data_IF_731765743363
#
_entry.id   IF_731765743363
#
_cell.length_a   1.000
_cell.length_b   1.000
_cell.length_c   1.000
_cell.angle_alpha   90.00
_cell.angle_beta   90.00
_cell.angle_gamma   90.00
#
_symmetry.space_group_name_H-M   'P 1'
#
loop_
_entity.id
_entity.type
_entity.pdbx_description
1 polymer ?
#
# COMPACT_ATOMS: atom_id res chain seq x y z
N UNK A 1 1.96 -10.41 25.26
CA UNK A 1 0.99 -9.99 24.19
C UNK A 1 0.74 -8.40 23.96
N UNK A 2 1.11 -7.20 23.37
CA UNK A 2 1.01 -6.05 23.07
C UNK A 2 -0.65 -6.16 22.92
N UNK A 3 -0.90 -5.12 23.60
CA UNK A 3 -3.00 -4.70 23.71
C UNK A 3 -2.49 -4.27 22.30
N UNK A 4 -3.96 -4.85 21.72
CA UNK A 4 -4.71 -4.00 20.31
C UNK A 4 -4.89 -2.27 20.36
N UNK A 5 -5.57 -2.03 21.58
CA UNK A 5 -5.66 -0.70 22.02
C UNK A 5 -4.57 0.51 21.44
N UNK A 6 -3.22 -0.12 22.13
CA UNK A 6 -1.83 0.49 21.63
C UNK A 6 -1.62 0.37 20.23
N UNK A 7 -1.86 -1.10 19.30
CA UNK A 7 -1.75 -0.62 17.78
C UNK A 7 -2.25 0.39 17.41
N UNK A 8 -4.23 0.04 17.63
CA UNK A 8 -4.77 1.15 16.99
C UNK A 8 -4.51 2.67 17.30
N UNK A 9 -4.13 3.08 18.78
CA UNK A 9 -3.77 4.11 18.84
C UNK A 9 -2.28 4.77 18.02
N UNK A 10 -1.25 3.96 18.16
CA UNK A 10 -0.23 4.32 17.33
C UNK A 10 -0.29 4.19 15.59
N UNK A 11 -1.45 3.41 15.26
CA UNK A 11 -2.24 3.79 14.02
C UNK A 11 -2.63 5.03 13.33
N UNK A 12 -3.48 5.51 14.38
CA UNK A 12 -4.16 6.72 14.28
C UNK A 12 -3.49 7.80 14.58
N UNK A 13 -2.20 8.10 15.18
CA UNK A 13 -1.11 9.36 15.61
C UNK A 13 0.01 9.13 14.45
N UNK A 14 0.25 8.38 13.66
CA UNK A 14 0.69 7.64 12.54
C UNK A 14 0.54 8.55 11.41
N UNK A 15 -1.22 8.11 10.79
CA UNK A 15 -1.89 8.92 10.04
C UNK A 15 -1.99 10.37 10.34
N UNK A 16 -2.11 10.55 11.55
CA UNK A 16 -2.50 11.88 11.94
C UNK A 16 -1.17 13.02 11.79
N UNK A 17 -0.12 12.70 12.12
CA UNK A 17 1.31 13.00 11.84
C UNK A 17 1.62 12.92 9.86
N UNK A 18 1.01 11.79 9.37
CA UNK A 18 1.00 11.90 8.11
C UNK A 18 0.22 12.94 6.93
N UNK A 19 -0.70 12.55 7.60
CA UNK A 19 -2.24 13.57 6.69
C UNK A 19 -2.22 15.12 7.61
N UNK A 20 -2.66 15.16 8.62
CA UNK A 20 -3.63 16.22 8.93
C UNK A 20 -2.04 17.26 9.84
N UNK A 21 -1.11 17.10 10.52
CA UNK A 21 -0.03 17.49 10.89
C UNK A 21 1.17 17.71 9.70
N UNK A 22 1.17 17.05 8.71
CA UNK A 22 1.70 17.09 8.01
C UNK A 22 3.28 17.19 8.08
N UNK A 23 3.90 16.61 9.64
CA UNK A 23 5.06 15.91 9.66
C UNK A 23 5.29 14.37 9.48
N UNK A 24 5.88 14.08 8.36
CA UNK A 24 6.31 13.19 7.98
C UNK A 24 7.30 12.27 8.36
N UNK A 25 7.91 12.95 9.17
CA UNK A 25 9.44 11.95 9.92
C UNK A 25 8.65 11.24 11.02
N UNK A 26 7.95 12.53 11.57
CA UNK A 26 7.24 11.80 12.75
C UNK A 26 6.25 10.41 12.28
N UNK A 27 5.76 10.89 11.11
CA UNK A 27 4.26 9.48 10.52
C UNK A 27 5.61 8.18 10.55
N UNK A 28 6.33 8.76 9.65
CA UNK A 28 7.57 7.26 9.19
C UNK A 28 7.97 6.65 11.24
N UNK A 29 8.11 7.84 11.47
CA UNK A 29 8.73 7.11 12.98
C UNK A 29 7.67 6.11 14.01
N UNK A 30 6.34 6.41 13.54
CA UNK A 30 5.15 5.85 14.38
C UNK A 30 5.00 5.10 13.64
N UNK A 31 5.00 4.76 11.72
CA UNK A 31 5.09 3.52 11.33
C UNK A 31 5.85 2.65 11.30
N UNK A 32 7.11 2.73 11.58
CA UNK A 32 7.78 1.87 12.05
C UNK A 32 7.68 0.99 13.44
N UNK A 33 7.09 2.24 14.20
CA UNK A 33 7.16 1.88 16.13
C UNK A 33 5.49 0.86 15.45
N UNK A 34 4.83 0.89 14.59
CA UNK A 34 3.53 0.12 14.31
C UNK A 34 3.92 -0.76 13.82
N UNK A 35 4.96 -1.41 13.15
CA UNK A 35 5.55 -2.50 12.21
C UNK A 35 6.16 -3.51 12.92
N UNK A 36 6.90 -3.19 13.92
CA UNK A 36 7.43 -3.63 15.46
C UNK A 36 6.57 -3.73 16.72
N UNK A 37 5.63 -3.56 16.91
CA UNK A 37 4.36 -3.72 17.25
C UNK A 37 3.44 -4.55 17.86
N UNK A 38 3.26 -5.46 16.14
CA UNK A 38 2.12 -6.08 15.96
C UNK A 38 2.30 -6.41 14.58
N UNK A 39 1.42 -7.27 14.35
CA UNK A 39 1.45 -8.01 13.06
C UNK A 39 0.53 -6.70 12.03
N UNK A 40 1.36 -6.51 10.84
CA UNK A 40 0.72 -5.54 9.69
C UNK A 40 -0.55 -5.91 9.65
N UNK A 41 -0.94 -4.70 9.83
CA UNK A 41 -2.51 -4.31 9.17
C UNK A 41 -2.56 -4.66 8.08
N UNK A 42 -2.85 -5.62 6.57
CA UNK A 42 -2.75 -5.68 5.60
C UNK A 42 -3.80 -4.25 4.86
N UNK A 43 -4.48 -3.56 5.70
CA UNK A 43 -4.79 -2.50 4.97
C UNK A 43 -3.77 -0.87 4.51
N UNK A 44 -3.05 -1.29 5.54
CA UNK A 44 -1.92 -0.26 5.56
C UNK A 44 -1.24 -0.79 4.25
N UNK A 45 -0.33 0.37 3.89
CA UNK A 45 0.78 0.19 3.04
C UNK A 45 2.08 1.02 3.40
N UNK A 46 2.64 -0.05 3.75
CA UNK A 46 4.05 1.86 3.89
C UNK A 46 4.95 1.29 3.32
N UNK A 47 5.45 2.61 3.66
CA UNK A 47 6.84 2.77 2.23
C UNK A 47 7.78 2.36 2.34
N UNK A 48 8.66 1.15 1.41
CA UNK A 48 9.32 0.58 2.05
C UNK A 48 11.20 0.92 1.90
N UNK A 49 11.26 2.50 1.33
CA UNK A 49 12.17 3.11 2.01
C UNK A 49 11.92 3.64 3.75
N UNK A 50 11.17 4.57 4.14
CA UNK A 50 11.00 5.48 4.96
C UNK A 50 9.80 4.85 6.02
N UNK A 51 9.18 3.57 5.72
CA UNK A 51 8.43 3.06 6.31
C UNK A 51 6.86 3.92 7.09
N UNK A 52 7.02 5.02 5.98
CA UNK A 52 5.95 5.86 6.59
C UNK A 52 4.36 5.62 5.76
N UNK A 53 3.73 5.30 6.55
CA UNK A 53 2.08 4.75 6.79
C UNK A 53 1.63 5.89 4.93
N UNK A 54 1.48 5.12 3.51
CA UNK A 54 1.00 6.09 2.55
C UNK A 54 -0.41 5.77 2.13
N UNK A 55 -0.88 6.88 2.58
CA UNK A 55 -2.13 7.11 2.33
C UNK A 55 -2.77 7.87 0.39
N UNK A 56 -3.35 7.91 0.00
CA UNK A 56 -3.56 7.94 -1.46
C UNK A 56 -4.07 8.91 -1.53
N UNK A 57 -4.02 9.93 -2.08
CA UNK A 57 -4.50 11.80 -2.30
C UNK A 57 -3.86 12.46 -1.09
N UNK A 58 -3.03 12.13 0.04
CA UNK A 58 -2.19 13.24 1.08
C UNK A 58 -0.58 13.30 0.90
N UNK A 59 0.17 11.77 1.54
CA UNK A 59 0.78 11.94 1.14
C UNK A 59 1.13 10.38 0.35
N UNK A 60 0.88 10.58 -0.46
CA UNK A 60 1.20 9.61 -1.69
C UNK A 60 0.11 9.64 -2.95
N UNK A 61 0.78 9.34 -4.25
CA UNK A 61 0.15 9.27 -5.58
C UNK A 61 0.03 7.76 -5.71
N UNK A 62 -1.09 7.35 -6.19
CA UNK A 62 -1.16 5.82 -7.10
C UNK A 62 -1.57 5.95 -8.30
N UNK A 63 -0.54 5.08 -9.03
CA UNK A 63 -0.99 4.46 -10.31
C UNK A 63 -0.94 3.15 -10.63
N UNK A 64 -2.28 3.15 -11.94
CA UNK A 64 -2.16 1.78 -11.92
C UNK A 64 -1.84 1.45 -13.26
N UNK A 65 -0.76 0.78 -13.37
CA UNK A 65 -0.23 0.65 -14.79
C UNK A 65 -0.53 -1.08 -15.40
N UNK A 66 -0.62 -0.97 -16.61
CA UNK A 66 -1.06 -2.56 -17.33
C UNK A 66 0.41 -3.24 -17.16
N UNK A 67 0.31 -4.38 -16.51
CA UNK A 67 1.77 -5.43 -16.74
C UNK A 67 1.56 -5.87 -17.98
N UNK A 68 2.51 -5.19 -18.68
CA UNK A 68 3.09 -5.33 -19.92
C UNK A 68 4.61 -6.47 -19.32
N UNK A 69 4.36 -7.28 -19.03
CA UNK A 69 5.43 -8.34 -18.98
C UNK A 69 4.99 -8.96 -20.59
N UNK A 70 6.09 -8.50 -20.82
CA UNK A 70 6.00 -8.92 -22.86
C UNK A 70 5.12 -10.59 -22.67
N UNK A 71 4.13 -11.20 -23.01
CA UNK A 71 3.63 -12.26 -23.01
C UNK A 71 4.65 -12.94 -23.89
N UNK A 72 5.32 -13.88 -23.25
CA UNK A 72 6.07 -15.41 -23.87
C UNK A 72 5.18 -15.81 -25.00
N UNK A 73 5.89 -15.47 -26.25
CA UNK A 73 5.38 -16.36 -27.26
C UNK A 73 5.09 -17.72 -26.86
N UNK A 74 3.72 -18.28 -26.54
CA UNK A 74 3.69 -20.22 -26.72
C UNK A 74 3.45 -20.88 -25.38
N UNK A 75 3.07 -19.93 -24.36
CA UNK A 75 2.54 -20.88 -22.88
C UNK A 75 1.22 -20.19 -22.68
N UNK A 76 0.60 -21.77 -22.23
CA UNK A 76 -1.05 -21.70 -21.93
C UNK A 76 -0.85 -20.72 -20.99
N UNK A 77 -1.64 -19.69 -21.21
CA UNK A 77 -2.31 -18.51 -19.74
C UNK A 77 -2.43 -19.19 -18.32
N UNK A 78 -1.96 -19.08 -17.51
CA UNK A 78 -2.35 -19.62 -16.16
C UNK A 78 -3.57 -18.40 -15.93
N UNK A 79 -4.47 -18.90 -15.44
CA UNK A 79 -5.56 -18.03 -15.24
C UNK A 79 -5.44 -17.26 -13.93
N UNK A 80 -4.06 -17.48 -13.21
CA UNK A 80 -3.97 -16.82 -11.88
C UNK A 80 -2.59 -15.06 -12.11
N UNK A 81 -2.50 -15.29 -13.10
CA UNK A 81 -1.69 -13.69 -13.42
C UNK A 81 -2.39 -12.67 -13.95
N UNK A 82 -2.07 -11.74 -12.79
CA UNK A 82 -2.57 -10.43 -12.01
C UNK A 82 -1.72 -9.02 -13.60
N UNK A 83 -3.25 -8.50 -14.16
CA UNK A 83 -3.10 -7.68 -15.25
C UNK A 83 -2.23 -6.35 -15.10
N UNK A 84 -2.68 -6.00 -13.74
CA UNK A 84 -2.02 -4.20 -13.10
C UNK A 84 -0.90 -4.35 -12.45
N UNK A 85 0.00 -3.69 -12.44
CA UNK A 85 0.82 -3.07 -11.23
C UNK A 85 0.21 -1.54 -10.62
N UNK A 86 0.48 -1.81 -9.34
CA UNK A 86 -0.23 -0.68 -8.55
C UNK A 86 1.02 -0.18 -8.09
N UNK A 87 1.02 1.30 -8.49
CA UNK A 87 2.61 2.06 -7.68
C UNK A 87 2.66 3.24 -7.06
N UNK A 88 3.22 3.24 -5.74
CA UNK A 88 2.89 4.19 -4.99
C UNK A 88 4.00 4.84 -4.91
N UNK A 89 3.76 6.52 -5.00
CA UNK A 89 4.75 7.67 -5.09
C UNK A 89 4.93 8.14 -3.61
N UNK A 90 6.05 7.93 -3.07
CA UNK A 90 5.86 8.25 -1.69
C UNK A 90 5.92 10.18 -2.02
N UNK A 91 5.38 10.84 -1.12
CA UNK A 91 5.81 12.46 -1.75
C UNK A 91 6.64 12.61 -0.33
N UNK A 92 7.22 11.92 0.92
CA UNK A 92 8.32 12.24 1.33
C UNK A 92 9.77 11.76 0.71
N UNK A 93 9.75 10.66 0.32
CA UNK A 93 11.01 9.88 0.15
C UNK A 93 11.16 10.08 -1.25
N UNK A 94 10.34 10.34 -2.32
CA UNK A 94 10.45 9.92 -3.46
C UNK A 94 10.19 8.38 -3.70
N UNK A 95 10.08 7.59 -2.91
CA UNK A 95 10.16 6.13 -3.31
C UNK A 95 8.96 5.60 -4.28
N UNK A 96 9.10 4.64 -5.33
CA UNK A 96 8.39 4.16 -5.63
C UNK A 96 7.95 2.64 -5.22
N UNK A 97 6.93 2.64 -4.82
CA UNK A 97 6.71 1.16 -4.21
C UNK A 97 5.49 0.24 -5.26
N UNK A 98 6.11 -0.71 -5.79
CA UNK A 98 5.07 -1.93 -6.66
C UNK A 98 4.85 -2.54 -5.81
N UNK A 99 3.18 -2.69 -6.24
CA UNK A 99 2.35 -3.58 -5.20
C UNK A 99 1.56 -4.48 -6.58
N UNK A 100 1.23 -5.94 -6.93
CA UNK A 100 0.63 -6.63 -7.44
C UNK A 100 -0.66 -6.27 -7.69
N UNK A 101 -1.42 -5.72 -8.52
CA UNK A 101 -3.13 -5.40 -8.90
C UNK A 101 -4.19 -6.46 -8.43
N UNK A 102 -4.96 -6.28 -8.98
CA UNK A 102 -5.77 -7.38 -9.09
C UNK A 102 -5.97 -8.44 -10.35
N UNK A 103 -6.35 -9.88 -9.57
CA UNK A 103 -6.60 -10.52 -10.64
C UNK A 103 -7.39 -10.76 -11.46
N UNK A 104 -7.66 -11.14 -12.93
CA UNK A 104 -8.05 -11.03 -13.91
C UNK A 104 -9.82 -10.97 -13.65
N UNK A 105 -10.25 -11.99 -12.76
CA UNK A 105 -11.67 -12.48 -13.02
C UNK A 105 -12.51 -11.48 -11.55
N UNK A 106 -11.96 -10.93 -11.08
CA UNK A 106 -12.63 -10.13 -9.85
C UNK A 106 -12.56 -8.73 -10.22
N UNK A 107 -13.14 -8.21 -11.62
CA UNK A 107 -13.95 -7.23 -11.83
C UNK A 107 -15.49 -7.57 -12.35
N UNK A 108 -15.90 -8.93 -12.43
CA UNK A 108 -16.95 -9.48 -12.88
C UNK A 108 -18.37 -9.58 -11.29
N UNK A 109 -17.52 -8.98 -10.28
CA UNK A 109 -18.97 -8.76 -9.35
C UNK A 109 -19.40 -7.99 -8.49
N UNK A 110 -19.42 -6.46 -9.04
CA UNK A 110 -19.51 -5.22 -8.76
C UNK A 110 -20.77 -4.51 -9.89
N UNK A 111 -20.93 -5.69 -10.75
CA UNK A 111 -21.75 -4.67 -11.70
C UNK A 111 -23.32 -5.73 -11.58
N UNK A 112 -23.89 -5.48 -10.35
CA UNK A 112 -25.30 -5.82 -10.24
C UNK A 112 -26.15 -4.64 -10.52
N UNK A 113 -26.82 -4.65 -11.75
CA UNK A 113 -27.93 -3.54 -11.78
C UNK A 113 -29.07 -3.56 -10.75
#
# INVERSE_FOLDING_TARGET
>A
MKSILKLQHLKSLAMWASKEAFIPSLGAFLGHRLMTCGDPDPSLFPCQRCETILQPGHNCTVRIEPNRARAPHGRKKSNASTQNIVTHWCHFCSHHDAKRGTPKDHTKRYVQR
#
